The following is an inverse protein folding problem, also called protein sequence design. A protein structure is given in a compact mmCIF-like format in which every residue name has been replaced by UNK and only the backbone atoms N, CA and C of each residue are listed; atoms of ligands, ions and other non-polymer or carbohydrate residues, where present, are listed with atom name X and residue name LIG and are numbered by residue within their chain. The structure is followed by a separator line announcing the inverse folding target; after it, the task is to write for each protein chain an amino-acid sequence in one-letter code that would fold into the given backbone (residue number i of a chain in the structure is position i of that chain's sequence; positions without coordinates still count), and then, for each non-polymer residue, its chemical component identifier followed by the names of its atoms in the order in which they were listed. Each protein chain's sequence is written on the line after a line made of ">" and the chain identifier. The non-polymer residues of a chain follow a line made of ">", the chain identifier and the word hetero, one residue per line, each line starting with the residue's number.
data_IF_517696129376
#
_entry.id   IF_517696129376
#
_cell.length_a   1.000
_cell.length_b   1.000
_cell.length_c   1.000
_cell.angle_alpha   90.00
_cell.angle_beta   90.00
_cell.angle_gamma   90.00
#
_symmetry.space_group_name_H-M   'P 1'
#
loop_
_entity.id
_entity.type
_entity.pdbx_description
1 polymer ?
#
# COMPACT_ATOMS: atom_id res chain seq x y z
N UNK A 1 -4.36 -11.32 0.93
CA UNK A 1 -3.85 -10.33 1.79
C UNK A 1 -2.94 -9.35 0.97
N UNK A 2 -3.55 -7.86 0.41
CA UNK A 2 -2.75 -7.31 -0.85
C UNK A 2 -2.09 -5.84 -0.09
N UNK A 3 -2.82 -5.76 0.74
CA UNK A 3 -2.61 -4.35 1.56
C UNK A 3 -1.70 -4.43 2.24
N UNK A 4 -1.08 -3.02 3.09
CA UNK A 4 -0.43 -3.04 4.49
C UNK A 4 0.10 -1.38 4.70
N UNK A 5 1.39 -1.44 5.15
CA UNK A 5 1.83 0.08 5.67
C UNK A 5 2.95 0.01 4.40
N UNK A 6 3.41 -1.09 3.72
CA UNK A 6 4.17 -0.76 2.82
C UNK A 6 3.64 -0.90 1.00
N UNK A 7 1.97 -0.42 1.02
CA UNK A 7 1.61 -0.45 -0.03
C UNK A 7 0.90 1.10 -0.40
N UNK A 8 -0.13 1.47 -0.60
CA UNK A 8 -0.98 2.75 -1.71
C UNK A 8 -1.87 2.90 -0.56
N UNK A 9 -2.54 4.35 -0.41
CA UNK A 9 -3.46 4.79 -0.49
C UNK A 9 -4.32 6.04 -0.99
N UNK A 10 -5.12 5.69 -0.78
CA UNK A 10 -6.72 6.23 -2.05
C UNK A 10 -7.68 6.30 -1.60
N UNK A 11 -8.56 7.56 -1.27
CA UNK A 11 -9.61 8.08 -0.57
C UNK A 11 -10.01 9.15 -1.53
N UNK A 12 -11.63 8.67 -1.13
CA UNK A 12 -12.63 9.45 -1.39
C UNK A 12 -13.28 10.01 -0.24
N UNK A 13 -13.96 11.11 0.28
CA UNK A 13 -14.12 10.96 1.38
C UNK A 13 -15.28 12.31 1.47
N UNK A 14 -16.43 12.29 1.31
CA UNK A 14 -17.58 12.93 1.73
C UNK A 14 -17.20 14.01 3.23
N UNK A 15 -17.19 14.90 3.14
CA UNK A 15 -17.16 15.73 3.81
C UNK A 15 -18.88 16.36 4.39
N UNK A 16 -19.32 16.09 5.05
CA UNK A 16 -20.79 16.58 5.57
C UNK A 16 -21.24 18.34 6.14
N UNK A 17 -19.94 18.78 6.45
CA UNK A 17 -20.03 20.28 6.92
C UNK A 17 -19.56 21.01 5.89
N UNK A 18 -19.03 21.01 4.94
CA UNK A 18 -18.49 21.38 3.55
C UNK A 18 -19.55 21.46 2.42
N UNK A 19 -20.11 20.05 2.42
CA UNK A 19 -20.83 19.48 1.20
C UNK A 19 -19.85 19.10 -0.13
N UNK A 20 -18.88 18.79 0.12
CA UNK A 20 -17.90 18.25 -0.55
C UNK A 20 -17.09 17.11 -0.42
N UNK A 21 -16.68 16.70 -1.91
CA UNK A 21 -16.01 15.20 -1.81
C UNK A 21 -14.36 15.63 -1.75
N UNK A 22 -13.50 15.47 -1.03
CA UNK A 22 -11.69 15.23 -0.88
C UNK A 22 -11.49 13.73 -1.70
N UNK A 23 -10.33 13.83 -2.52
CA UNK A 23 -9.77 13.00 -2.68
C UNK A 23 -8.37 13.06 -2.55
N UNK A 24 -7.97 11.90 -2.55
CA UNK A 24 -6.26 11.91 -1.61
C UNK A 24 -5.75 10.31 -2.51
N UNK A 25 -4.71 11.11 -3.00
CA UNK A 25 -3.92 10.04 -3.62
C UNK A 25 -2.23 10.03 -2.96
N UNK A 26 -2.30 8.93 -2.37
CA UNK A 26 -1.05 8.46 -1.66
C UNK A 26 -0.69 7.50 -2.47
N UNK A 27 -0.33 7.14 -3.18
CA UNK A 27 0.32 6.25 -4.27
C UNK A 27 2.20 6.75 -4.30
N UNK A 28 2.62 6.18 -4.20
CA UNK A 28 4.33 5.95 -3.78
C UNK A 28 5.13 6.43 -5.52
N UNK A 29 6.24 7.23 -5.32
CA UNK A 29 6.85 7.55 -6.43
C UNK A 29 7.56 6.32 -6.83
N UNK A 30 7.96 6.23 -8.28
CA UNK A 30 9.16 5.23 -8.90
C UNK A 30 10.25 6.25 -7.92
N UNK A 31 11.13 5.20 -7.38
CA UNK A 31 12.39 5.56 -6.71
C UNK A 31 13.33 6.53 -7.97
N UNK A 32 14.00 7.50 -7.01
CA UNK A 32 14.50 8.32 -7.92
C UNK A 32 15.58 7.96 -8.49
N UNK A 33 16.30 6.56 -8.21
CA UNK A 33 17.55 6.33 -8.66
C UNK A 33 17.04 5.04 -9.92
N UNK A 34 15.95 5.31 -10.07
CA UNK A 34 15.47 3.97 -11.45
C UNK A 34 15.09 5.01 -12.24
N UNK A 35 15.41 5.08 -13.73
CA UNK A 35 15.60 5.84 -14.89
C UNK A 35 15.30 4.54 -16.19
N UNK A 36 14.98 5.21 -17.24
CA UNK A 36 14.34 4.53 -18.40
C UNK A 36 16.14 3.63 -18.56
N UNK A 37 17.28 4.66 -18.51
CA UNK A 37 19.02 4.44 -18.95
C UNK A 37 18.84 3.37 -17.89
N UNK A 38 18.51 3.29 -16.51
CA UNK A 38 18.74 2.08 -15.67
C UNK A 38 18.17 0.72 -16.51
N UNK A 39 16.68 0.76 -16.73
CA UNK A 39 15.97 -0.61 -17.39
C UNK A 39 17.13 -0.80 -19.12
N UNK A 40 17.45 0.10 -19.70
CA UNK A 40 17.89 -0.55 -21.03
C UNK A 40 19.64 -0.77 -20.72
N UNK A 41 20.43 -0.51 -19.70
CA UNK A 41 21.70 -0.72 -19.38
C UNK A 41 21.24 -2.24 -18.54
N UNK A 42 20.40 -2.78 -18.07
CA UNK A 42 19.79 -4.11 -17.85
C UNK A 42 19.13 -4.77 -18.51
N UNK A 43 19.07 -4.51 -19.60
CA UNK A 43 18.48 -5.21 -20.79
C UNK A 43 17.15 -5.74 -20.78
N UNK A 44 16.32 -5.12 -20.15
CA UNK A 44 14.88 -4.57 -19.93
C UNK A 44 14.02 -4.10 -20.42
N UNK A 45 13.78 -4.37 -21.87
CA UNK A 45 13.70 -3.14 -22.74
C UNK A 45 11.78 -3.35 -23.37
N UNK A 46 11.17 -4.30 -23.02
CA UNK A 46 9.65 -4.73 -23.32
C UNK A 46 8.85 -4.29 -22.07
N UNK A 47 9.07 -4.89 -20.79
CA UNK A 47 7.88 -4.52 -19.48
C UNK A 47 8.85 -5.03 -18.24
N UNK A 48 8.83 -4.10 -17.47
CA UNK A 48 8.95 -4.05 -16.02
C UNK A 48 8.53 -5.16 -15.62
N UNK A 49 9.57 -6.13 -14.96
CA UNK A 49 9.29 -7.34 -14.02
C UNK A 49 8.38 -6.86 -12.63
N UNK A 50 7.41 -7.18 -12.72
CA UNK A 50 5.57 -7.65 -12.12
C UNK A 50 6.67 -7.81 -10.38
N UNK A 51 7.72 -8.21 -10.25
CA UNK A 51 8.46 -8.33 -8.79
C UNK A 51 9.72 -8.39 -8.83
N UNK A 52 10.50 -8.28 -7.52
CA UNK A 52 11.62 -7.69 -7.25
C UNK A 52 12.36 -6.44 -7.45
N UNK A 53 13.21 -6.14 -7.22
CA UNK A 53 14.23 -4.64 -7.13
C UNK A 53 13.53 -3.56 -8.18
N UNK A 54 13.14 -3.78 -9.40
CA UNK A 54 12.50 -2.59 -10.59
C UNK A 54 11.14 -2.49 -9.90
N UNK A 55 10.08 -2.77 -9.72
CA UNK A 55 8.74 -3.02 -9.44
C UNK A 55 8.53 -2.19 -7.98
N UNK A 56 9.24 -1.73 -7.42
CA UNK A 56 9.07 -1.36 -6.01
C UNK A 56 8.52 0.57 -6.37
N UNK A 57 7.90 0.72 -5.92
CA UNK A 57 7.52 2.46 -5.52
C UNK A 57 7.32 2.65 -3.78
N UNK A 58 7.64 3.79 -3.67
CA UNK A 58 7.58 4.59 -1.95
C UNK A 58 6.54 4.32 -1.53
N UNK A 59 6.48 3.64 -0.20
CA UNK A 59 5.19 3.25 0.49
C UNK A 59 4.62 4.61 0.66
N UNK A 60 2.85 4.64 0.34
CA UNK A 60 2.58 5.69 0.90
C UNK A 60 0.78 5.96 1.55
N UNK A 61 0.96 4.26 2.20
CA UNK A 61 -0.04 4.33 2.93
C UNK A 61 0.13 4.81 4.13
N UNK A 62 0.95 4.84 4.96
CA UNK A 62 0.99 5.56 6.74
C UNK A 62 1.08 7.33 6.21
N UNK A 63 1.63 7.54 5.34
CA UNK A 63 1.57 9.11 5.07
C UNK A 63 0.46 9.28 5.19
N UNK A 64 -0.64 9.04 3.78
CA UNK A 64 -1.83 9.08 4.39
C UNK A 64 -3.02 8.84 5.08
N UNK A 65 -2.45 7.83 5.97
CA UNK A 65 -3.28 7.85 7.20
C UNK A 65 -3.38 9.23 8.36
N UNK A 66 -1.89 10.15 8.65
CA UNK A 66 -1.65 10.72 8.82
C UNK A 66 -2.46 12.13 7.94
N UNK A 67 -1.96 12.15 6.79
CA UNK A 67 -2.81 12.99 5.77
C UNK A 67 -4.33 13.50 6.07
N UNK A 68 -5.14 11.64 6.33
CA UNK A 68 -6.58 11.96 6.31
C UNK A 68 -6.83 12.33 7.76
N UNK A 69 -5.87 11.87 8.96
CA UNK A 69 -6.07 11.71 10.13
C UNK A 69 -6.29 13.82 10.42
N UNK A 70 -5.14 14.22 10.14
CA UNK A 70 -4.68 15.47 10.13
C UNK A 70 -6.16 16.42 9.47
N UNK A 71 -6.80 16.17 8.62
CA UNK A 71 -7.83 16.65 8.14
C UNK A 71 -9.29 16.42 8.72
N UNK A 72 -9.40 15.10 8.93
CA UNK A 72 -10.39 14.23 9.17
C UNK A 72 -10.85 13.57 10.41
N UNK A 73 -9.61 13.56 11.17
CA UNK A 73 -9.49 12.64 12.67
C UNK A 73 -9.67 13.49 13.90
N UNK A 74 -10.31 12.69 14.79
CA UNK A 74 -10.27 13.16 15.82
C UNK A 74 -10.09 12.41 17.22
N UNK A 75 -9.70 11.31 16.60
CA UNK A 75 -8.97 10.63 18.37
C UNK A 75 -7.39 10.30 17.72
N UNK A 76 -6.80 10.52 19.14
CA UNK A 76 -5.19 10.10 19.10
C UNK A 76 -4.57 9.12 17.87
N UNK A 77 -3.59 8.78 17.34
CA UNK A 77 -3.31 7.89 16.45
C UNK A 77 -2.85 6.52 17.13
N UNK A 78 -2.40 6.92 18.10
CA UNK A 78 -2.32 5.56 19.38
C UNK A 78 -3.49 4.79 19.53
N UNK A 79 -4.37 5.43 19.80
CA UNK A 79 -5.89 4.54 20.33
C UNK A 79 -6.82 4.11 18.81
N UNK A 80 -6.43 4.86 17.60
CA UNK A 80 -6.79 4.54 16.16
C UNK A 80 -6.39 3.10 16.32
N UNK A 81 -4.57 2.49 16.21
CA UNK A 81 -3.71 2.01 15.94
C UNK A 81 -3.56 0.37 17.49
N UNK A 82 -4.43 0.96 18.39
CA UNK A 82 -4.20 -0.08 19.64
C UNK A 82 -5.08 -0.95 19.38
N UNK A 83 -5.95 -1.29 18.41
CA UNK A 83 -6.64 -3.12 18.36
C UNK A 83 -5.75 -3.70 16.89
N UNK A 84 -4.99 -3.03 16.21
CA UNK A 84 -4.25 -3.89 14.92
C UNK A 84 -3.11 -4.15 15.71
N UNK A 85 -2.14 -3.36 16.84
CA UNK A 85 -1.40 -3.56 17.23
C UNK A 85 -1.18 -4.64 18.04
N UNK A 86 -2.63 -4.87 18.87
CA UNK A 86 -3.02 -5.85 20.05
C UNK A 86 -3.09 -7.45 19.27
N UNK A 87 -3.48 -6.91 17.85
CA UNK A 87 -4.01 -8.07 16.87
C UNK A 87 -2.47 -8.82 15.83
N UNK A 88 -1.32 -7.82 16.55
CA UNK A 88 -0.22 -8.41 15.51
C UNK A 88 0.56 -9.03 16.96
N UNK A 89 0.15 -8.96 18.14
CA UNK A 89 0.86 -9.55 19.29
C UNK A 89 0.20 -10.89 19.90
N UNK A 90 -1.44 -10.24 19.93
CA UNK A 90 -1.73 -11.54 20.61
C UNK A 90 -2.29 -12.31 20.00
N UNK A 91 -2.48 -11.99 18.40
CA UNK A 91 -3.00 -12.35 17.36
C UNK A 91 -4.41 -12.55 16.61
N UNK A 92 -4.47 -13.09 15.65
CA UNK A 92 -6.63 -13.17 15.18
C UNK A 92 -6.72 -14.47 14.61
N UNK A 93 -7.77 -15.14 14.72
CA UNK A 93 -7.81 -16.28 13.74
C UNK A 93 -7.94 -15.91 12.88
N UNK A 94 -7.35 -16.57 11.77
CA UNK A 94 -7.22 -16.73 10.39
C UNK A 94 -8.60 -17.06 9.97
N UNK A 95 -9.14 -16.64 9.08
CA UNK A 95 -10.25 -16.91 7.93
C UNK A 95 -10.15 -17.78 7.12
N UNK A 96 -11.60 -18.57 6.62
CA UNK A 96 -11.28 -19.50 5.39
C UNK A 96 -10.76 -19.18 4.32
N UNK A 97 -11.50 -17.49 3.64
CA UNK A 97 -10.84 -17.53 2.23
C UNK A 97 -9.51 -16.68 2.36
N UNK A 98 -9.13 -15.87 3.91
CA UNK A 98 -7.63 -15.72 3.90
C UNK A 98 -6.97 -16.89 3.94
N UNK A 99 -7.20 -17.80 4.70
CA UNK A 99 -6.13 -18.99 4.13
C UNK A 99 -5.56 -20.08 2.92
N UNK A 100 -6.85 -19.49 2.13
CA UNK A 100 -6.48 -20.30 0.63
C UNK A 100 -6.14 -19.19 -0.29
N UNK A 101 -6.40 -18.04 0.28
CA UNK A 101 -5.65 -17.05 -0.46
C UNK A 101 -4.21 -16.47 0.00
N UNK A 102 -3.98 -17.03 0.97
CA UNK A 102 -2.58 -16.72 1.53
C UNK A 102 -1.77 -17.94 0.83
N UNK A 103 -2.02 -18.84 1.18
CA UNK A 103 -0.69 -19.91 0.53
C UNK A 103 -0.73 -19.89 -0.62
N UNK A 104 -2.16 -19.62 -1.73
CA UNK A 104 -1.60 -19.35 -3.46
C UNK A 104 -0.60 -18.15 -3.42
N UNK A 105 -0.85 -17.00 -2.73
CA UNK A 105 0.02 -16.06 -3.25
C UNK A 105 1.42 -16.43 -2.73
N UNK A 106 1.71 -16.85 -1.89
CA UNK A 106 3.04 -17.56 -1.12
C UNK A 106 3.51 -18.11 -2.43
N UNK A 107 2.64 -19.05 -2.62
CA UNK A 107 3.58 -20.02 -3.13
C UNK A 107 3.40 -19.52 -4.53
N UNK A 108 3.18 -18.53 -5.76
CA UNK A 108 3.27 -17.81 -6.32
C UNK A 108 4.76 -17.45 -6.80
N UNK A 109 4.64 -16.41 -5.38
CA UNK A 109 5.81 -15.89 -5.44
C UNK A 109 6.94 -16.38 -4.60
N UNK A 110 7.03 -17.54 -4.63
CA UNK A 110 8.34 -18.46 -3.49
C UNK A 110 8.70 -19.16 -5.08
N UNK A 111 7.95 -18.75 -6.20
CA UNK A 111 8.76 -19.34 -7.50
C UNK A 111 9.92 -18.48 -8.04
N UNK A 112 10.15 -17.37 -7.53
CA UNK A 112 11.29 -16.65 -7.53
C UNK A 112 11.78 -16.13 -6.00
N UNK A 113 12.91 -16.98 -5.09
CA UNK A 113 13.04 -16.46 -3.72
C UNK A 113 14.06 -15.63 -3.85
N UNK A 114 14.38 -14.74 -4.68
CA UNK A 114 15.54 -13.71 -4.93
C UNK A 114 14.61 -12.45 -5.22
N UNK A 115 13.72 -12.64 -5.82
CA UNK A 115 12.35 -11.68 -5.52
C UNK A 115 11.68 -11.00 -4.58
N UNK A 116 11.59 -12.01 -3.50
CA UNK A 116 10.64 -11.50 -2.35
C UNK A 116 11.70 -12.33 -0.92
N UNK A 117 12.92 -11.81 -0.90
CA UNK A 117 13.77 -12.46 0.59
C UNK A 117 12.97 -12.44 1.84
N UNK A 118 13.11 -13.20 2.05
CA UNK A 118 12.18 -13.24 3.44
C UNK A 118 10.65 -13.66 3.86
N UNK A 119 10.04 -13.29 2.62
CA UNK A 119 8.73 -14.10 2.46
C UNK A 119 8.14 -15.11 3.42
N UNK A 120 9.06 -16.60 3.31
CA UNK A 120 8.79 -17.43 3.63
C UNK A 120 8.92 -17.57 5.09
N UNK A 121 10.20 -16.72 5.52
CA UNK A 121 10.27 -16.35 7.06
C UNK A 121 9.04 -15.71 7.89
N UNK A 122 8.12 -14.88 7.43
CA UNK A 122 7.47 -14.14 7.53
C UNK A 122 5.99 -14.71 7.63
N UNK A 123 5.53 -14.94 6.40
CA UNK A 123 4.62 -15.84 5.66
C UNK A 123 3.77 -17.23 6.00
N UNK A 124 5.31 -18.45 6.31
CA UNK A 124 4.84 -19.64 6.16
C UNK A 124 6.22 -19.95 6.73
N UNK A 125 6.41 -19.61 8.12
CA UNK A 125 7.51 -19.66 9.00
C UNK A 125 7.17 -21.63 9.68
N UNK A 126 8.58 -22.45 9.26
CA UNK A 126 8.45 -23.46 9.86
C UNK A 126 8.10 -24.24 7.94
N UNK A 127 7.82 -23.38 6.38
CA UNK A 127 7.20 -24.08 5.70
C UNK A 127 6.31 -24.42 5.75
N UNK A 128 5.26 -23.89 7.21
CA UNK A 128 3.56 -24.40 7.11
C UNK A 128 3.05 -23.07 7.11
N UNK A 129 1.77 -23.27 5.89
CA UNK A 129 0.93 -22.16 5.42
C UNK A 129 0.09 -22.09 6.73
N UNK A 130 -0.40 -20.15 7.53
CA UNK A 130 -1.54 -20.90 8.28
C UNK A 130 -3.04 -21.40 7.47
N UNK A 131 -3.90 -22.00 8.39
CA UNK A 131 -4.71 -22.60 7.94
C UNK A 131 -6.34 -21.73 8.93
N UNK A 132 -7.44 -22.18 8.40
CA UNK A 132 -8.87 -21.68 8.92
C UNK A 132 -8.36 -21.94 10.28
N UNK A 133 -8.52 -20.61 11.12
CA UNK A 133 -8.95 -21.07 12.60
C UNK A 133 -7.39 -20.81 13.10
N UNK A 134 -6.29 -20.94 13.04
CA UNK A 134 -5.39 -20.57 13.26
C UNK A 134 -4.78 -19.33 13.86
N UNK A 135 -4.68 -19.04 15.00
CA UNK A 135 -4.00 -17.98 15.44
C UNK A 135 -2.91 -17.42 14.68
N UNK A 136 -2.72 -16.21 14.08
CA UNK A 136 -1.30 -15.62 13.41
C UNK A 136 -1.43 -14.54 13.81
N UNK A 137 0.05 -14.61 14.48
CA UNK A 137 1.14 -13.51 14.92
C UNK A 137 1.79 -13.07 14.14
N UNK A 138 2.00 -11.53 14.33
CA UNK A 138 3.38 -11.07 13.88
C UNK A 138 4.12 -9.87 14.34
N UNK A 139 4.36 -10.24 15.68
CA UNK A 139 5.07 -9.22 16.89
C UNK A 139 5.72 -8.19 15.97
N UNK A 140 6.68 -7.97 15.18
CA UNK A 140 7.52 -7.70 14.10
C UNK A 140 6.97 -6.43 14.00
N UNK A 141 5.42 -6.35 13.40
CA UNK A 141 4.28 -5.91 12.65
C UNK A 141 4.02 -4.86 13.43
N UNK A 142 3.78 -4.87 15.24
CA UNK A 142 3.60 -4.62 16.00
C UNK A 142 4.10 -3.78 16.65
N UNK A 143 5.73 -3.71 17.11
CA UNK A 143 6.49 -3.22 17.42
C UNK A 143 6.59 -1.60 16.14
N UNK A 144 6.64 -2.41 14.75
CA UNK A 144 6.52 -1.24 14.12
C UNK A 144 5.60 -0.16 13.67
N UNK A 145 4.18 -1.23 13.91
CA UNK A 145 2.67 -0.03 14.43
C UNK A 145 2.80 0.98 15.79
N UNK A 146 3.27 -0.01 16.67
CA UNK A 146 3.62 1.05 17.77
C UNK A 146 4.44 2.20 17.51
N UNK A 147 5.30 1.96 17.07
CA UNK A 147 6.87 3.38 16.63
C UNK A 147 5.71 4.30 16.08
N UNK A 148 5.09 4.09 15.08
CA UNK A 148 4.36 4.79 14.60
C UNK A 148 3.14 5.72 14.91
N UNK A 149 2.64 4.61 15.82
CA UNK A 149 1.70 5.14 16.53
C UNK A 149 2.49 6.49 17.61
N UNK A 150 3.35 6.14 18.33
CA UNK A 150 4.13 6.95 19.38
C UNK A 150 4.49 8.12 18.55
N UNK A 151 5.46 7.69 17.95
CA UNK A 151 6.51 8.58 16.92
C UNK A 151 6.02 9.27 15.82
N UNK A 152 4.69 9.25 15.67
CA UNK A 152 3.93 10.06 14.27
C UNK A 152 4.25 9.58 12.53
N UNK A 153 3.79 9.98 11.46
CA UNK A 153 4.78 9.78 10.23
C UNK A 153 6.21 9.67 10.25
N UNK A 154 6.98 10.51 10.44
CA UNK A 154 8.33 10.81 10.52
C UNK A 154 9.18 9.61 11.08
N UNK A 155 8.22 8.41 11.55
CA UNK A 155 9.17 7.19 12.25
C UNK A 155 9.13 6.53 11.27
N UNK A 156 7.95 6.51 10.24
CA UNK A 156 8.08 5.72 9.04
C UNK A 156 9.23 6.21 7.87
N UNK A 157 9.10 7.45 7.44
CA UNK A 157 9.47 8.04 5.95
C UNK A 157 10.96 8.36 6.84
N UNK A 158 11.47 9.11 8.14
CA UNK A 158 12.90 9.54 8.01
C UNK A 158 13.57 9.25 9.64
N UNK A 159 13.02 8.39 10.22
CA UNK A 159 13.15 7.79 11.27
C UNK A 159 13.95 6.22 11.29
N UNK A 160 13.58 5.05 12.56
CA UNK A 160 14.39 4.28 12.16
C UNK A 160 14.06 3.38 11.50
N UNK A 161 12.24 3.25 10.95
CA UNK A 161 11.99 2.61 9.75
C UNK A 161 12.35 2.52 8.46
N UNK A 162 12.63 4.03 8.38
CA UNK A 162 13.08 4.20 7.22
C UNK A 162 14.65 3.61 6.70
N UNK A 163 15.40 4.19 7.88
CA UNK A 163 16.55 3.38 7.70
C UNK A 163 16.95 1.99 7.27
N UNK A 164 16.19 1.10 8.00
CA UNK A 164 15.88 -0.44 8.03
C UNK A 164 15.24 -0.49 6.51
N UNK A 165 14.92 -0.04 6.16
CA UNK A 165 14.48 -0.37 4.60
C UNK A 165 15.42 0.21 3.52
N UNK A 166 15.97 1.43 3.98
CA UNK A 166 17.51 1.98 3.17
C UNK A 166 18.23 0.54 3.13
N UNK A 167 18.39 0.17 4.14
CA UNK A 167 19.65 -0.75 4.53
C UNK A 167 19.56 -2.18 3.81
N UNK A 168 18.37 -2.33 3.85
CA UNK A 168 17.72 -3.51 3.20
C UNK A 168 17.53 -3.50 2.13
N UNK A 169 17.06 -2.27 0.98
CA UNK A 169 16.88 -2.14 -0.34
C UNK A 169 18.39 -2.10 -1.00
N UNK A 170 19.23 -1.65 0.01
CA UNK A 170 20.41 -1.36 -0.71
C UNK A 170 21.28 -3.31 -0.92
N UNK A 171 21.01 -3.73 0.59
CA UNK A 171 21.83 -4.93 0.36
C UNK A 171 21.04 -6.06 -0.78
N UNK A 172 19.85 -5.62 -1.06
CA UNK A 172 19.38 -6.63 -2.18
C UNK A 172 19.28 -5.87 -3.80
N UNK A 173 20.16 -5.05 -3.54
CA UNK A 173 20.29 -3.86 -5.40
C UNK A 173 18.99 -3.28 -5.86
N UNK A 174 18.11 -3.24 -4.60
CA UNK A 174 17.07 -2.38 -5.25
C UNK A 174 16.81 -0.78 -5.31
N UNK A 175 16.33 -0.16 -5.82
CA UNK A 175 16.39 1.28 -6.06
C UNK A 175 16.17 2.13 -4.91
N UNK A 176 14.89 1.99 -4.11
CA UNK A 176 14.13 2.44 -2.98
C UNK A 176 15.43 2.91 -2.12
N UNK A 177 15.47 4.15 -1.80
CA UNK A 177 16.57 4.63 -1.08
C UNK A 177 15.89 5.37 0.13
N UNK A 178 16.54 5.87 1.36
CA UNK A 178 16.25 6.30 2.04
C UNK A 178 15.56 8.19 2.21
N UNK A 179 16.23 8.50 0.88
CA UNK A 179 15.76 9.63 0.62
C UNK A 179 14.04 10.04 -0.24
N UNK A 180 14.15 8.90 -1.08
CA UNK A 180 12.91 8.70 -1.94
C UNK A 180 11.52 8.69 -0.50
N UNK A 181 11.89 8.00 0.64
CA UNK A 181 10.95 7.74 1.64
C UNK A 181 11.15 9.20 2.29
N UNK A 182 11.78 9.64 2.52
CA UNK A 182 12.24 11.42 3.63
C UNK A 182 11.11 12.15 2.32
N UNK A 183 11.10 12.12 1.23
CA UNK A 183 10.65 12.91 0.04
C UNK A 183 9.53 12.45 -0.32
N UNK A 184 8.64 11.12 0.05
CA UNK A 184 7.35 10.93 0.15
C UNK A 184 6.15 11.79 0.75
N UNK A 185 5.05 12.20 -0.25
CA UNK A 185 4.28 13.27 0.27
C UNK A 185 3.17 12.73 -0.47
N UNK A 186 2.08 12.26 0.04
CA UNK A 186 0.75 11.96 -1.25
C UNK A 186 0.26 13.37 -1.00
N UNK A 187 -1.05 13.48 -2.00
CA UNK A 187 -1.46 14.73 -2.66
C UNK A 187 -2.79 14.91 -2.60
N UNK A 188 -3.54 15.62 -1.50
CA UNK A 188 -4.99 16.10 -1.95
C UNK A 188 -5.55 16.54 -3.71
N UNK A 189 -6.28 15.87 -4.10
CA UNK A 189 -7.00 15.73 -5.92
C UNK A 189 -8.31 15.94 -5.38
N UNK A 190 -8.73 16.77 -6.50
CA UNK A 190 -10.47 17.09 -6.61
C UNK A 190 -10.53 15.70 -7.23
N UNK A 191 -11.68 14.77 -7.06
CA UNK A 191 -12.11 13.82 -7.78
C UNK A 191 -12.89 14.41 -8.89
N UNK A 192 -13.07 13.87 -9.86
CA UNK A 192 -13.65 13.51 -11.37
C UNK A 192 -15.48 12.97 -11.42
N UNK A 193 -16.30 12.94 -12.00
CA UNK A 193 -17.28 12.35 -12.30
C UNK A 193 -18.16 12.23 -13.29
N UNK A 194 -18.43 11.26 -13.82
CA UNK A 194 -19.55 11.03 -15.06
C UNK A 194 -20.76 10.99 -14.23
N UNK A 195 -22.20 11.38 -15.18
CA UNK A 195 -23.10 11.10 -14.99
C UNK A 195 -23.51 9.71 -15.47
N UNK A 196 -24.28 8.70 -14.58
CA UNK A 196 -24.69 7.64 -15.76
C UNK A 196 -26.25 7.18 -15.17
N UNK A 197 -26.79 7.10 -15.51
CA UNK A 197 -28.35 6.89 -15.27
C UNK A 197 -29.06 8.12 -14.72
N UNK A 198 -28.61 9.24 -14.27
CA UNK A 198 -29.10 10.12 -13.18
C UNK A 198 -28.59 9.89 -12.55
N UNK A 199 -27.00 9.30 -11.86
CA UNK A 199 -26.41 9.58 -10.80
C UNK A 199 -24.86 9.91 -10.74
N UNK A 200 -24.60 10.45 -10.42
CA UNK A 200 -22.82 11.42 -10.62
C UNK A 200 -22.26 10.40 -9.85
N UNK A 201 -21.23 9.52 -10.70
CA UNK A 201 -20.34 8.30 -9.83
C UNK A 201 -18.72 9.31 -10.00
N UNK A 202 -18.39 9.03 -9.11
CA UNK A 202 -17.17 9.91 -8.70
C UNK A 202 -16.34 9.15 -8.83
N UNK A 203 -14.64 9.51 -8.94
CA UNK A 203 -13.43 8.57 -9.03
C UNK A 203 -12.26 9.54 -9.05
N UNK A 204 -11.04 9.02 -8.41
CA UNK A 204 -9.79 9.57 -8.33
C UNK A 204 -9.47 9.79 -9.77
N UNK A 205 -8.98 10.72 -10.35
CA UNK A 205 -8.17 10.82 -11.31
C UNK A 205 -6.66 9.98 -11.24
N UNK A 206 -6.13 9.92 -12.69
CA UNK A 206 -4.80 9.45 -12.63
C UNK A 206 -4.30 9.70 -12.01
N UNK A 207 -2.80 8.74 -10.87
CA UNK A 207 -2.71 7.33 -12.02
C UNK A 207 -3.49 6.31 -11.71
N UNK A 208 -4.43 6.04 -10.85
CA UNK A 208 -5.43 5.46 -10.66
C UNK A 208 -6.24 4.66 -11.96
N UNK A 209 -7.54 3.72 -11.60
CA UNK A 209 -7.80 3.27 -13.51
C UNK A 209 -9.59 4.42 -12.70
N UNK A 210 -9.78 4.90 -12.01
CA UNK A 210 -10.99 5.26 -11.96
C UNK A 210 -11.37 5.96 -13.60
N UNK A 211 -10.79 6.82 -14.12
CA UNK A 211 -10.92 7.16 -15.03
C UNK A 211 -11.45 6.37 -16.51
N UNK A 212 -10.98 5.48 -16.37
CA UNK A 212 -11.43 3.88 -17.48
C UNK A 212 -12.89 3.34 -16.91
N UNK A 213 -13.46 2.93 -15.64
CA UNK A 213 -14.84 3.41 -15.00
C UNK A 213 -15.61 4.29 -15.63
N UNK A 214 -15.28 5.42 -15.36
CA UNK A 214 -15.79 6.52 -15.53
C UNK A 214 -16.29 6.63 -17.43
N UNK A 215 -15.17 6.37 -18.04
CA UNK A 215 -15.35 6.11 -19.88
C UNK A 215 -16.39 4.99 -19.85
N UNK A 216 -15.84 3.65 -19.57
CA UNK A 216 -17.07 2.71 -19.50
C UNK A 216 -18.60 2.92 -19.05
N UNK A 217 -18.70 3.77 -18.05
CA UNK A 217 -19.86 4.12 -17.81
C UNK A 217 -20.70 5.18 -18.93
N UNK A 218 -19.96 6.41 -19.47
CA UNK A 218 -20.10 7.04 -20.81
C UNK A 218 -20.71 5.74 -22.01
N UNK A 219 -19.77 4.77 -22.45
CA UNK A 219 -20.50 4.23 -23.30
C UNK A 219 -21.10 3.71 -23.01
N UNK A 220 -21.50 2.80 -22.02
CA UNK A 220 -22.62 2.12 -21.58
C UNK A 220 -23.83 2.81 -21.59
N UNK A 221 -24.02 4.13 -21.27
CA UNK A 221 -25.03 4.76 -21.26
C UNK A 221 -25.74 4.75 -22.44
N UNK A 222 -25.06 5.16 -23.55
CA UNK A 222 -25.65 5.02 -25.55
C UNK A 222 -26.18 3.91 -25.46
N UNK A 223 -26.35 2.36 -24.75
CA UNK A 223 -27.32 1.05 -24.56
C UNK A 223 -27.68 1.30 -24.09
N UNK A 224 -29.30 0.44 -24.60
CA UNK A 224 -30.45 -0.14 -23.69
C UNK A 224 -30.29 -1.75 -22.84
N UNK A 225 -29.38 -0.99 -21.61
CA UNK A 225 -29.52 -2.56 -20.99
C UNK A 225 -30.07 -2.75 -19.60
#
# INVERSE_FOLDING_TARGET
>A
VRDGIGGDLFAIVWDPKTQRLHGFNGSGRSPMGLSKETFEEEGITDEIPLFGRYSLSTPGCVDGWYQLHGEFGNLPMERILKPTIGYAFDGHPVPEIIARSWKREIESRSRDPSSCPGLLDTFAPGGRYPEKGDIWKNPALGDTLASIAENGRDAFYEGPIAQVIDKQMKRLGAYLSYEDLARHEGNWIGPVSTNYRGWDIWELPPNGQGIATLQMLNILEGYDL
#
